data_IF_452812545649
#
_entry.id   IF_452812545649
#
_cell.length_a   1.000
_cell.length_b   1.000
_cell.length_c   1.000
_cell.angle_alpha   90.00
_cell.angle_beta   90.00
_cell.angle_gamma   90.00
#
_symmetry.space_group_name_H-M   'P 1'
#
loop_
_entity.id
_entity.type
_entity.pdbx_description
1 polymer ?
#
# COMPACT_ATOMS: atom_id res chain seq x y z
N UNK A 1 12.02 2.52 -29.94
CA UNK A 1 10.79 2.02 -29.56
C UNK A 1 10.84 0.92 -28.69
N UNK A 2 12.09 -0.17 -28.39
CA UNK A 2 12.09 -1.08 -27.56
C UNK A 2 11.85 -0.76 -25.83
N UNK A 3 12.62 0.52 -25.79
CA UNK A 3 12.47 1.17 -24.64
C UNK A 3 10.94 1.46 -23.95
N UNK A 4 10.38 1.78 -24.77
CA UNK A 4 8.66 2.44 -24.61
C UNK A 4 7.95 1.68 -24.68
N UNK A 5 8.32 0.00 -25.15
CA UNK A 5 7.25 -1.03 -24.93
C UNK A 5 7.69 -2.00 -23.27
N UNK A 6 8.86 -1.77 -23.09
CA UNK A 6 9.41 -1.92 -21.70
C UNK A 6 9.28 -1.05 -20.87
N UNK A 7 8.70 0.15 -20.64
CA UNK A 7 8.03 1.07 -19.90
C UNK A 7 7.11 1.01 -19.71
N UNK A 8 5.88 0.40 -20.80
CA UNK A 8 5.01 0.08 -20.55
C UNK A 8 4.48 -0.84 -20.01
N UNK A 9 4.95 -1.84 -20.29
CA UNK A 9 5.39 -3.31 -19.52
C UNK A 9 5.10 -3.10 -18.19
N UNK A 10 6.41 -2.38 -17.59
CA UNK A 10 6.32 -2.65 -16.31
C UNK A 10 5.77 -1.97 -15.51
N UNK A 11 5.19 -0.78 -15.96
CA UNK A 11 3.96 0.30 -15.67
C UNK A 11 3.17 -0.84 -14.94
N UNK A 12 2.31 -1.58 -16.14
CA UNK A 12 1.31 -2.52 -16.02
C UNK A 12 1.52 -3.40 -14.99
N UNK A 13 2.70 -4.27 -15.67
CA UNK A 13 2.79 -5.16 -14.25
C UNK A 13 2.58 -4.45 -12.61
N UNK A 14 3.46 -3.48 -12.54
CA UNK A 14 3.63 -3.00 -11.52
C UNK A 14 2.54 -2.60 -10.86
N UNK A 15 1.39 -2.15 -11.32
CA UNK A 15 -0.10 -2.11 -11.19
C UNK A 15 -0.96 -2.93 -11.13
N UNK A 16 -0.31 -4.15 -11.57
CA UNK A 16 -1.21 -5.70 -11.31
C UNK A 16 -0.82 -6.56 -10.32
N UNK A 17 0.29 -6.06 -9.85
CA UNK A 17 1.14 -6.70 -8.75
C UNK A 17 0.13 -5.96 -7.16
N UNK A 18 -0.08 -7.13 -6.68
CA UNK A 18 -1.20 -6.79 -5.43
C UNK A 18 -0.24 -6.74 -4.59
N UNK A 19 -0.14 -5.13 -3.73
CA UNK A 19 0.32 -4.68 -2.67
C UNK A 19 1.19 -6.33 -1.24
N UNK A 20 2.04 -6.20 -0.95
CA UNK A 20 3.13 -6.98 -0.71
C UNK A 20 2.35 -7.31 1.11
N UNK A 21 1.29 -8.54 1.24
CA UNK A 21 0.74 -8.51 2.89
C UNK A 21 2.19 -8.87 3.86
N UNK A 22 2.42 -7.62 4.50
CA UNK A 22 3.58 -7.95 5.46
C UNK A 22 3.45 -8.49 6.65
N UNK A 23 2.04 -9.19 7.21
CA UNK A 23 1.88 -9.74 8.38
C UNK A 23 1.46 -11.44 7.87
N UNK A 24 2.47 -11.88 8.42
CA UNK A 24 2.63 -13.29 8.06
C UNK A 24 2.46 -14.18 9.35
N UNK A 25 3.36 -13.91 10.62
CA UNK A 25 3.45 -14.33 12.23
C UNK A 25 2.64 -13.31 12.91
N UNK A 26 2.26 -14.20 14.13
CA UNK A 26 2.31 -13.23 15.57
C UNK A 26 2.57 -12.19 15.61
N UNK A 27 4.37 -12.59 15.12
CA UNK A 27 5.11 -11.49 15.39
C UNK A 27 5.22 -10.35 14.94
N UNK A 28 4.96 -10.80 13.46
CA UNK A 28 4.42 -9.05 12.74
C UNK A 28 3.68 -8.52 13.25
N UNK A 29 2.58 -9.58 13.45
CA UNK A 29 1.07 -8.67 14.05
C UNK A 29 1.20 -7.97 15.43
N UNK A 30 2.14 -8.80 16.44
CA UNK A 30 2.51 -7.62 17.63
C UNK A 30 3.00 -6.52 17.66
N UNK A 31 4.25 -6.48 16.46
CA UNK A 31 4.90 -5.23 15.68
C UNK A 31 4.43 -4.37 14.93
N UNK A 32 2.96 -4.85 14.59
CA UNK A 32 1.97 -4.01 13.36
C UNK A 32 1.59 -2.92 14.10
N UNK A 33 1.23 -1.65 13.46
CA UNK A 33 -0.37 -0.63 13.52
C UNK A 33 -1.05 -1.17 14.07
N UNK A 34 -1.72 -2.14 13.49
CA UNK A 34 -2.94 -3.30 14.33
C UNK A 34 -3.98 -3.13 15.61
N UNK A 35 -4.53 -3.30 15.61
CA UNK A 35 -5.49 -3.16 17.10
C UNK A 35 -5.79 -4.18 16.89
N UNK A 36 -5.97 -5.48 18.34
CA UNK A 36 -6.15 -6.66 18.04
C UNK A 36 -7.32 -6.89 19.44
N UNK A 37 -8.25 -7.35 18.94
CA UNK A 37 -9.73 -8.01 20.00
C UNK A 37 -9.56 -9.73 19.31
N UNK A 38 -10.57 -9.82 20.57
CA UNK A 38 -11.00 -11.84 20.59
C UNK A 38 -12.19 -11.95 21.08
N UNK A 39 -12.76 -13.20 20.45
CA UNK A 39 -14.09 -13.19 20.89
C UNK A 39 -14.27 -13.68 22.23
N UNK A 40 -15.29 -13.49 23.10
CA UNK A 40 -15.70 -12.98 24.32
C UNK A 40 -16.32 -14.76 24.14
N UNK A 41 -15.28 -15.86 24.32
CA UNK A 41 -15.35 -16.88 24.52
C UNK A 41 -14.87 -17.78 25.99
N UNK A 42 -14.93 -18.55 26.55
CA UNK A 42 -14.50 -18.94 27.91
C UNK A 42 -12.97 -19.63 27.53
N UNK A 43 -13.10 -20.39 26.04
CA UNK A 43 -11.49 -21.03 25.95
C UNK A 43 -10.45 -19.99 25.46
N UNK A 44 -10.85 -19.07 24.91
CA UNK A 44 -9.83 -18.13 24.75
C UNK A 44 -9.09 -17.18 26.41
N UNK A 45 -10.35 -16.80 27.04
CA UNK A 45 -9.83 -16.63 28.10
C UNK A 45 -8.70 -17.40 29.02
N UNK A 46 -9.04 -18.66 28.76
CA UNK A 46 -8.27 -19.97 29.33
C UNK A 46 -7.08 -20.04 28.74
N UNK A 47 -7.08 -19.73 27.36
CA UNK A 47 -5.85 -19.95 26.61
C UNK A 47 -4.82 -18.80 27.13
N UNK A 48 -5.01 -17.83 27.38
CA UNK A 48 -4.44 -16.39 28.28
C UNK A 48 -3.58 -16.53 29.47
N UNK A 49 -4.38 -17.04 29.78
CA UNK A 49 -4.30 -17.56 31.71
C UNK A 49 -3.27 -18.80 31.72
N UNK A 50 -3.36 -19.39 30.77
CA UNK A 50 -2.58 -20.43 30.76
C UNK A 50 -1.48 -21.04 29.93
N UNK A 51 -1.17 -20.09 29.04
CA UNK A 51 -0.27 -19.59 27.66
C UNK A 51 1.04 -19.57 28.75
N UNK A 52 1.88 -20.66 28.51
CA UNK A 52 3.27 -20.08 28.59
C UNK A 52 4.81 -19.52 28.02
N UNK A 53 4.12 -19.35 26.06
CA UNK A 53 4.56 -19.02 24.81
C UNK A 53 4.64 -17.51 25.55
N UNK A 54 5.61 -16.84 24.69
CA UNK A 54 5.99 -15.89 25.01
C UNK A 54 4.94 -14.35 24.25
N UNK A 55 5.22 -14.71 23.30
CA UNK A 55 4.24 -13.88 22.14
C UNK A 55 3.19 -13.56 22.16
N UNK A 56 2.46 -14.90 22.32
CA UNK A 56 1.12 -14.35 22.46
C UNK A 56 0.27 -13.93 23.90
N UNK A 57 1.67 -13.82 24.83
CA UNK A 57 1.11 -13.35 26.14
C UNK A 57 1.64 -11.70 26.13
N UNK A 58 2.79 -11.14 25.11
CA UNK A 58 3.01 -9.64 25.10
C UNK A 58 1.63 -9.63 24.05
N UNK A 59 1.54 -10.42 23.04
CA UNK A 59 0.24 -9.64 22.45
C UNK A 59 -1.07 -8.98 23.32
N UNK A 60 -1.45 -10.19 24.28
CA UNK A 60 -2.59 -10.30 25.29
C UNK A 60 -1.87 -8.51 26.50
N UNK A 61 -0.80 -8.75 26.76
CA UNK A 61 -1.06 -7.99 27.53
C UNK A 61 -0.53 -6.59 26.81
N UNK A 62 -0.15 -5.92 25.54
CA UNK A 62 0.03 -4.81 24.81
C UNK A 62 -1.30 -4.62 24.25
N UNK A 63 -1.93 -5.06 22.87
CA UNK A 63 -3.14 -4.81 22.66
C UNK A 63 -4.34 -4.90 23.17
N UNK A 64 -4.02 -6.50 23.85
CA UNK A 64 -6.14 -6.76 24.24
C UNK A 64 -6.34 -6.41 25.74
N UNK A 65 -5.46 -6.28 26.33
CA UNK A 65 -5.88 -6.27 27.98
C UNK A 65 -5.13 -4.27 28.26
N UNK A 66 -5.33 -3.27 27.40
CA UNK A 66 -4.34 -2.19 27.65
C UNK A 66 -5.14 -1.42 28.81
N UNK A 67 -4.13 -1.14 29.38
CA UNK A 67 -5.19 -0.04 30.09
C UNK A 67 -6.64 -0.26 30.96
N UNK A 68 -7.18 -0.92 31.25
CA UNK A 68 -8.32 -1.12 31.78
C UNK A 68 -9.10 -1.38 30.77
N UNK A 69 -9.00 -1.33 29.39
CA UNK A 69 -9.65 -1.93 28.46
C UNK A 69 -9.60 -3.48 28.02
N UNK A 70 -11.13 -3.89 27.46
CA UNK A 70 -10.73 -5.34 27.26
C UNK A 70 -11.22 -5.40 26.35
N UNK A 71 -10.48 -5.91 25.18
CA UNK A 71 -11.36 -5.96 23.66
C UNK A 71 -11.45 -7.45 23.57
N UNK A 72 -12.60 -7.55 24.31
CA UNK A 72 -13.05 -8.99 24.38
C UNK A 72 -14.92 -8.33 23.79
N UNK A 73 -14.99 -9.24 22.59
CA UNK A 73 -16.04 -8.74 22.12
C UNK A 73 -17.19 -10.02 21.13
N UNK A 74 -17.97 -9.73 21.03
CA UNK A 74 -19.19 -10.80 20.15
C UNK A 74 -18.30 -10.83 18.84
N UNK A 75 -18.32 -12.45 18.30
CA UNK A 75 -17.92 -12.49 16.85
C UNK A 75 -18.36 -11.42 15.81
N UNK A 76 -19.94 -11.02 15.96
CA UNK A 76 -20.38 -10.01 14.93
C UNK A 76 -19.91 -8.78 14.86
N UNK A 77 -19.66 -8.29 15.92
CA UNK A 77 -18.99 -7.18 16.36
C UNK A 77 -17.69 -6.72 16.18
N UNK A 78 -16.68 -7.92 16.74
CA UNK A 78 -15.73 -8.01 15.90
C UNK A 78 -15.26 -7.91 14.66
N UNK A 79 -16.07 -8.92 14.01
CA UNK A 79 -15.80 -9.14 12.52
C UNK A 79 -16.46 -7.88 11.61
N UNK A 80 -17.07 -6.30 12.26
CA UNK A 80 -17.51 -5.45 11.80
C UNK A 80 -16.51 -4.73 11.73
N UNK A 81 -15.42 -4.75 12.73
CA UNK A 81 -14.29 -3.96 12.97
C UNK A 81 -13.17 -4.27 12.13
N UNK A 82 -12.94 -5.95 12.08
CA UNK A 82 -11.98 -6.11 10.59
C UNK A 82 -12.60 -5.65 9.39
N UNK A 83 -13.90 -5.81 8.90
CA UNK A 83 -13.85 -5.19 7.84
C UNK A 83 -14.09 -3.60 7.67
N UNK A 84 -14.50 -2.97 8.55
CA UNK A 84 -13.78 -1.33 8.43
C UNK A 84 -12.22 -1.41 8.79
N UNK A 85 -11.75 -2.32 9.06
CA UNK A 85 -10.01 -2.18 8.23
C UNK A 85 -9.49 -1.36 9.64
N UNK A 86 -7.94 -1.64 9.99
CA UNK A 86 -7.08 -1.38 10.63
C UNK A 86 -6.90 -1.81 11.86
N UNK A 87 -7.77 -3.29 12.09
CA UNK A 87 -8.26 -3.74 13.61
C UNK A 87 -7.90 -5.76 12.92
N UNK A 88 -7.87 -6.43 13.53
CA UNK A 88 -7.01 -7.60 13.93
C UNK A 88 -8.20 -8.70 14.75
N UNK A 89 -8.71 -9.68 14.61
CA UNK A 89 -10.01 -10.13 15.73
C UNK A 89 -9.45 -11.62 15.33
N UNK A 90 -9.47 -12.17 16.69
CA UNK A 90 -9.48 -13.59 17.22
C UNK A 90 -10.56 -14.20 17.21
N UNK A 91 -10.99 -15.16 16.51
CA UNK A 91 -12.64 -15.55 16.29
C UNK A 91 -12.26 -17.03 16.06
N UNK A 92 -13.55 -18.14 16.40
CA UNK A 92 -13.59 -19.21 15.79
C UNK A 92 -13.58 -19.19 14.22
N UNK A 93 -12.79 -20.42 13.46
CA UNK A 93 -12.62 -20.10 12.13
C UNK A 93 -13.79 -20.68 11.26
N UNK A 94 -15.10 -21.15 11.84
CA UNK A 94 -16.12 -21.90 11.36
C UNK A 94 -17.52 -20.35 11.63
N UNK A 95 -17.25 -19.64 12.53
CA UNK A 95 -17.96 -18.72 12.74
C UNK A 95 -17.47 -17.31 11.60
N UNK A 96 -16.14 -16.99 12.02
CA UNK A 96 -15.74 -16.14 10.91
C UNK A 96 -16.11 -16.33 9.32
N UNK A 97 -15.44 -17.57 8.91
CA UNK A 97 -16.17 -17.62 7.34
C UNK A 97 -17.57 -17.57 7.45
N UNK A 98 -18.12 -18.09 8.34
CA UNK A 98 -19.90 -18.06 7.88
C UNK A 98 -20.18 -16.16 8.07
N UNK A 99 -20.09 -15.23 9.08
CA UNK A 99 -19.54 -14.09 9.23
C UNK A 99 -19.40 -13.54 7.54
N UNK A 100 -18.10 -13.85 7.43
CA UNK A 100 -17.64 -13.25 6.10
C UNK A 100 -18.27 -13.56 4.94
N UNK A 101 -19.02 -14.75 4.86
CA UNK A 101 -20.11 -15.13 3.57
C UNK A 101 -21.11 -14.21 3.63
N UNK A 102 -21.56 -13.24 4.45
CA UNK A 102 -22.65 -12.59 5.16
C UNK A 102 -22.70 -11.66 4.37
N UNK A 103 -21.67 -10.90 5.26
CA UNK A 103 -21.51 -9.40 5.73
C UNK A 103 -19.76 -9.10 4.55
N UNK A 104 -19.32 -9.58 4.04
CA UNK A 104 -17.77 -9.29 3.51
C UNK A 104 -17.95 -9.31 1.99
N UNK A 105 -17.79 -8.40 1.12
CA UNK A 105 -17.62 -8.48 -0.57
C UNK A 105 -16.10 -8.91 -0.58
N UNK A 106 -16.35 -9.65 -2.16
CA UNK A 106 -15.34 -10.10 -2.37
C UNK A 106 -14.40 -9.67 -2.99
N UNK A 107 -14.10 -8.18 -2.77
CA UNK A 107 -12.89 -7.76 -2.63
C UNK A 107 -12.11 -7.58 -1.19
N UNK A 108 -13.22 -7.80 -0.47
CA UNK A 108 -12.74 -7.49 1.32
C UNK A 108 -12.33 -8.69 1.43
N UNK A 109 -12.62 -9.62 1.43
CA UNK A 109 -12.65 -11.62 1.17
C UNK A 109 -11.03 -11.78 0.79
N UNK A 110 -10.90 -10.84 -0.63
CA UNK A 110 -9.57 -11.11 -1.08
C UNK A 110 -8.45 -10.63 0.24
N UNK A 111 -8.50 -9.16 0.64
CA UNK A 111 -7.72 -8.55 1.13
C UNK A 111 -7.55 -9.09 2.55
N UNK A 112 -8.53 -9.65 3.10
CA UNK A 112 -8.23 -10.51 4.83
C UNK A 112 -7.31 -11.36 4.92
N UNK A 113 -6.56 -10.87 5.58
CA UNK A 113 -5.05 -11.94 6.08
C UNK A 113 -5.63 -12.89 7.14
N UNK A 114 -5.39 -14.54 7.58
CA UNK A 114 -5.22 -14.90 8.54
C UNK A 114 -4.16 -15.21 9.26
N UNK A 115 -4.02 -15.34 10.37
CA UNK A 115 -2.63 -15.90 11.15
C UNK A 115 -3.49 -16.25 12.12
N UNK A 116 -2.28 -17.31 12.28
CA UNK A 116 -3.20 -18.21 13.36
C UNK A 116 -2.67 -17.89 15.25
N UNK A 117 -3.07 -17.46 16.06
CA UNK A 117 -2.92 -17.18 16.76
C UNK A 117 -2.56 -18.60 18.05
N UNK A 118 -3.84 -19.55 17.93
CA UNK A 118 -3.55 -20.98 18.89
C UNK A 118 -2.40 -21.81 17.77
N UNK A 119 -2.60 -23.31 18.20
CA UNK A 119 -1.44 -23.87 18.10
C UNK A 119 -3.39 -24.85 17.66
N UNK A 120 -3.30 -25.82 16.70
CA UNK A 120 -4.24 -26.97 16.32
C UNK A 120 -4.22 -27.64 18.02
N UNK A 121 -6.00 -27.69 17.72
CA UNK A 121 -6.35 -28.75 19.44
C UNK A 121 -6.54 -29.73 18.97
N UNK A 122 -6.33 -30.49 19.76
CA UNK A 122 -6.93 -31.61 18.95
C UNK A 122 -8.08 -31.83 20.36
N UNK A 123 -9.22 -32.04 19.68
CA UNK A 123 -10.75 -32.30 20.32
C UNK A 123 -10.81 -33.80 20.31
N UNK A 124 -11.15 -34.25 21.08
CA UNK A 124 -12.37 -36.03 21.29
C UNK A 124 -12.71 -35.94 21.95
N UNK A 125 -13.55 -37.30 21.98
CA UNK A 125 -14.36 -38.00 22.80
C UNK A 125 -14.47 -38.03 24.22
N UNK A 126 -14.96 -37.58 25.84
CA UNK A 126 -14.82 -37.43 26.93
C UNK A 126 -15.67 -38.30 27.25
N UNK A 127 -15.50 -39.52 28.33
CA UNK A 127 -16.33 -40.19 29.32
C UNK A 127 -15.57 -40.11 30.72
N UNK A 128 -16.56 -40.58 31.37
CA UNK A 128 -16.32 -40.42 33.03
C UNK A 128 -15.44 -41.60 33.26
N UNK A 129 -14.57 -41.36 34.17
CA UNK A 129 -13.53 -42.49 34.67
C UNK A 129 -14.11 -43.52 35.29
N UNK A 130 -13.50 -44.67 34.93
CA UNK A 130 -14.38 -45.87 34.96
C UNK A 130 -15.28 -46.36 34.47
N UNK A 131 -15.90 -45.60 33.23
CA UNK A 131 -17.08 -45.71 32.20
C UNK A 131 -16.77 -47.58 31.68
N UNK A 132 -17.52 -48.28 31.76
CA UNK A 132 -17.77 -49.03 30.84
C UNK A 132 -17.58 -49.07 29.40
N UNK A 133 -18.30 -47.60 29.34
CA UNK A 133 -18.76 -47.54 27.62
C UNK A 133 -17.23 -46.87 27.08
N UNK A 134 -16.19 -46.59 27.96
CA UNK A 134 -14.88 -46.03 27.26
C UNK A 134 -14.14 -46.41 25.78
N UNK A 135 -14.30 -47.76 25.99
CA UNK A 135 -14.00 -48.56 24.92
C UNK A 135 -14.99 -48.39 23.63
N UNK A 136 -16.20 -48.66 23.63
CA UNK A 136 -17.42 -48.60 22.53
C UNK A 136 -17.24 -47.44 22.18
N UNK A 137 -17.19 -46.06 23.09
CA UNK A 137 -16.45 -44.85 22.37
C UNK A 137 -15.59 -44.87 21.26
N UNK A 138 -14.69 -44.92 21.97
CA UNK A 138 -12.72 -45.59 21.45
C UNK A 138 -13.27 -46.60 19.67
N UNK A 139 -13.70 -47.20 19.62
CA UNK A 139 -13.88 -47.96 18.89
C UNK A 139 -14.85 -47.02 17.76
N UNK A 140 -16.01 -46.51 18.55
CA UNK A 140 -16.90 -45.71 17.53
C UNK A 140 -16.58 -44.56 16.41
N UNK A 141 -15.61 -43.90 17.33
CA UNK A 141 -14.87 -42.70 16.73
C UNK A 141 -13.62 -42.80 15.84
N UNK A 142 -12.91 -43.91 16.30
CA UNK A 142 -11.95 -44.84 14.93
C UNK A 142 -12.83 -44.77 13.95
N UNK A 143 -13.88 -45.56 13.78
CA UNK A 143 -14.53 -46.07 12.79
C UNK A 143 -15.36 -44.73 11.71
N UNK A 144 -15.84 -43.94 12.62
CA UNK A 144 -15.83 -43.18 12.32
C UNK A 144 -14.80 -41.96 11.37
N UNK A 145 -13.25 -41.92 11.78
CA UNK A 145 -12.02 -41.45 11.26
C UNK A 145 -11.96 -42.06 9.75
N UNK A 146 -11.74 -43.40 10.30
CA UNK A 146 -11.12 -44.33 9.12
C UNK A 146 -12.46 -44.68 8.08
N UNK A 147 -13.58 -44.38 8.44
CA UNK A 147 -14.82 -44.68 7.30
C UNK A 147 -14.96 -42.89 6.64
N UNK A 148 -14.27 -41.87 6.82
CA UNK A 148 -14.44 -40.42 6.26
C UNK A 148 -15.78 -39.75 7.05
N UNK A 149 -16.60 -40.33 7.68
CA UNK A 149 -17.85 -40.05 8.48
C UNK A 149 -17.47 -38.72 8.50
N UNK A 150 -16.14 -38.52 9.70
CA UNK A 150 -16.11 -37.35 10.43
C UNK A 150 -15.82 -36.59 9.11
N UNK A 151 -15.16 -36.22 8.11
CA UNK A 151 -14.50 -35.54 7.21
C UNK A 151 -15.76 -35.27 6.50
N UNK A 152 -16.97 -35.86 6.22
CA UNK A 152 -18.02 -35.10 6.14
C UNK A 152 -18.71 -34.32 6.39
N UNK A 153 -19.15 -35.23 7.40
CA UNK A 153 -19.50 -34.33 8.70
C UNK A 153 -19.38 -32.52 8.62
N UNK A 154 -17.45 -32.59 9.04
CA UNK A 154 -17.00 -31.35 9.13
C UNK A 154 -17.04 -30.94 7.62
N UNK A 155 -17.11 -30.66 6.89
CA UNK A 155 -17.29 -30.42 5.68
C UNK A 155 -19.13 -29.89 5.12
N UNK A 156 -20.42 -30.38 5.98
CA UNK A 156 -21.13 -30.10 5.85
C UNK A 156 -21.20 -28.65 6.95
N UNK A 157 -20.94 -28.88 8.34
CA UNK A 157 -21.14 -28.08 9.28
C UNK A 157 -20.09 -27.16 9.72
N UNK A 158 -18.96 -27.58 8.93
CA UNK A 158 -17.85 -26.40 9.34
C UNK A 158 -17.78 -25.28 8.23
N UNK A 159 -17.92 -23.91 8.16
CA UNK A 159 -18.02 -22.92 7.09
C UNK A 159 -16.50 -23.06 6.41
N UNK A 160 -16.41 -23.60 5.39
CA UNK A 160 -15.74 -23.44 4.31
C UNK A 160 -14.99 -22.14 4.01
N UNK A 161 -13.59 -21.78 4.03
CA UNK A 161 -13.04 -20.62 3.65
C UNK A 161 -13.76 -20.00 2.71
N UNK A 162 -14.33 -18.86 2.70
CA UNK A 162 -15.07 -18.45 1.18
C UNK A 162 -14.01 -17.93 0.43
N UNK A 163 -14.10 -18.69 -0.88
CA UNK A 163 -12.67 -18.57 -2.34
C UNK A 163 -12.77 -17.28 -2.67
N UNK A 164 -11.49 -16.27 -2.81
CA UNK A 164 -11.15 -15.05 -2.94
C UNK A 164 -11.34 -15.37 -4.43
N UNK A 165 -12.50 -15.09 -4.82
CA UNK A 165 -12.46 -15.32 -6.50
C UNK A 165 -11.66 -13.61 -6.89
N UNK A 166 -10.40 -13.62 -7.77
CA UNK A 166 -10.05 -12.26 -8.24
C UNK A 166 -10.14 -12.49 -9.67
N UNK A 167 -11.38 -11.75 -9.57
CA UNK A 167 -11.93 -11.11 -10.70
C UNK A 167 -10.75 -9.69 -11.40
N UNK A 168 -9.96 -11.00 -12.53
CA UNK A 168 -8.72 -10.32 -12.72
C UNK A 168 -9.47 -8.85 -13.66
N UNK A 169 -11.04 -9.30 -14.22
CA UNK A 169 -11.67 -8.30 -15.70
C UNK A 169 -12.44 -6.97 -14.40
N UNK A 170 -12.32 -6.73 -13.44
CA UNK A 170 -13.35 -5.66 -12.91
C UNK A 170 -12.72 -4.56 -11.54
N UNK A 171 -11.53 -4.70 -12.10
CA UNK A 171 -10.49 -3.09 -11.21
C UNK A 171 -10.00 -2.45 -12.04
N UNK A 172 -11.69 -1.30 -12.39
CA UNK A 172 -10.82 -0.21 -12.39
C UNK A 172 -9.90 0.08 -12.28
N UNK A 173 -8.50 0.06 -12.55
CA UNK A 173 -7.55 0.45 -12.00
C UNK A 173 -7.63 1.90 -11.99
N UNK A 174 -8.46 2.53 -11.24
CA UNK A 174 -7.95 4.08 -10.33
C UNK A 174 -6.71 4.41 -10.47
N UNK A 175 -6.17 4.92 -11.45
CA UNK A 175 -4.74 5.28 -10.76
C UNK A 175 -4.99 6.53 -10.30
N UNK A 176 -4.31 6.40 -8.82
CA UNK A 176 -4.64 7.73 -8.04
C UNK A 176 -3.70 9.01 -8.51
N UNK A 177 -4.34 10.18 -8.90
CA UNK A 177 -3.51 10.98 -8.87
C UNK A 177 -2.32 11.75 -8.24
N UNK A 178 -2.09 11.15 -7.25
CA UNK A 178 -0.72 10.77 -6.57
C UNK A 178 0.16 10.27 -6.74
N UNK A 179 0.13 8.82 -7.85
CA UNK A 179 1.22 8.05 -8.36
C UNK A 179 1.94 9.16 -9.49
N UNK A 180 0.99 9.83 -10.60
CA UNK A 180 1.22 11.07 -11.35
C UNK A 180 1.90 12.16 -11.44
N UNK A 181 1.52 12.88 -9.68
CA UNK A 181 2.06 14.06 -9.49
C UNK A 181 3.21 14.41 -9.36
N UNK A 182 4.39 13.42 -9.63
CA UNK A 182 5.75 14.10 -10.05
C UNK A 182 6.07 14.32 -11.65
N UNK A 183 5.11 13.02 -12.78
CA UNK A 183 5.44 13.76 -13.88
C UNK A 183 4.30 15.03 -14.00
N UNK A 184 3.56 15.45 -13.60
CA UNK A 184 2.55 16.75 -13.76
C UNK A 184 3.20 17.91 -13.02
N UNK A 185 3.72 17.45 -11.91
CA UNK A 185 5.29 19.20 -11.36
C UNK A 185 6.08 19.00 -12.59
N UNK A 186 6.90 17.72 -13.19
CA UNK A 186 8.02 18.17 -13.95
C UNK A 186 7.20 19.22 -15.60
N UNK A 187 5.87 18.69 -15.75
CA UNK A 187 5.14 19.50 -17.16
C UNK A 187 5.40 20.89 -16.64
N UNK A 188 4.92 21.25 -15.40
CA UNK A 188 4.36 22.65 -14.75
C UNK A 188 5.99 23.56 -14.91
N UNK A 189 7.29 22.73 -14.16
CA UNK A 189 8.49 23.22 -14.04
C UNK A 189 8.85 23.63 -15.33
N UNK A 190 8.70 22.60 -16.59
CA UNK A 190 9.25 22.92 -18.16
C UNK A 190 8.46 24.16 -18.54
N UNK A 191 7.44 24.07 -18.12
CA UNK A 191 6.49 25.51 -18.44
C UNK A 191 6.80 27.09 -18.26
N UNK A 192 6.96 26.40 -17.02
CA UNK A 192 7.59 27.95 -15.78
C UNK A 192 8.72 28.49 -16.64
N UNK A 193 9.69 27.58 -16.97
CA UNK A 193 10.86 27.46 -17.72
C UNK A 193 11.16 28.41 -19.33
N UNK A 194 10.17 27.51 -19.89
CA UNK A 194 9.70 28.03 -21.40
C UNK A 194 8.98 29.84 -21.10
N UNK A 195 8.47 29.57 -20.04
CA UNK A 195 8.00 31.35 -19.93
C UNK A 195 9.09 32.22 -19.71
N UNK A 196 9.79 31.85 -18.72
CA UNK A 196 11.07 32.63 -18.22
C UNK A 196 11.92 32.87 -19.31
N UNK A 197 12.25 31.79 -20.19
CA UNK A 197 13.34 31.86 -21.60
C UNK A 197 12.32 32.89 -23.13
N UNK A 198 10.92 32.44 -22.69
CA UNK A 198 10.68 34.17 -23.96
C UNK A 198 10.39 34.66 -23.45
N UNK A 199 10.01 35.67 -22.45
CA UNK A 199 10.40 36.81 -21.66
C UNK A 199 11.51 37.14 -21.19
N UNK A 200 12.59 36.83 -21.21
CA UNK A 200 14.00 36.73 -21.56
C UNK A 200 14.02 37.28 -22.83
N UNK A 201 13.84 36.48 -24.11
CA UNK A 201 14.29 36.94 -25.50
C UNK A 201 13.28 37.86 -25.63
N UNK A 202 12.11 38.01 -25.22
CA UNK A 202 11.16 39.41 -25.48
C UNK A 202 12.22 40.96 -25.01
N UNK A 203 12.36 40.63 -23.74
CA UNK A 203 13.38 42.02 -23.25
C UNK A 203 14.41 42.07 -23.80
N UNK A 204 15.55 41.08 -23.86
CA UNK A 204 16.62 41.27 -24.89
C UNK A 204 16.20 42.06 -26.38
N UNK A 205 14.95 42.02 -26.92
CA UNK A 205 15.05 42.39 -28.20
C UNK A 205 14.10 43.55 -27.82
N UNK A 206 13.40 43.98 -27.30
CA UNK A 206 13.47 45.05 -26.97
C UNK A 206 14.58 46.28 -26.38
N UNK A 207 15.30 45.90 -25.55
CA UNK A 207 16.60 46.53 -25.41
C UNK A 207 17.30 46.45 -26.89
N UNK A 208 17.54 45.42 -27.49
CA UNK A 208 18.49 45.68 -28.83
C UNK A 208 17.41 46.53 -29.97
N UNK A 209 16.21 46.87 -29.75
CA UNK A 209 15.42 47.52 -30.46
C UNK A 209 15.56 49.36 -29.88
N UNK A 210 15.72 49.50 -28.55
CA UNK A 210 15.73 50.66 -28.43
C UNK A 210 17.34 51.50 -27.91
N UNK A 211 18.25 50.25 -28.11
CA UNK A 211 19.88 51.25 -28.44
C UNK A 211 19.98 50.77 -30.02
N UNK A 212 18.87 50.60 -31.19
CA UNK A 212 19.33 50.68 -32.15
C UNK A 212 18.17 51.78 -32.88
N UNK A 213 17.25 52.35 -31.96
CA UNK A 213 16.58 53.44 -32.53
C UNK A 213 17.00 54.70 -32.03
N UNK A 214 17.62 54.61 -30.65
CA UNK A 214 19.05 55.55 -30.03
C UNK A 214 20.35 55.78 -31.12
N UNK A 215 20.61 54.92 -31.39
CA UNK A 215 21.67 55.03 -32.52
C UNK A 215 21.45 55.25 -33.63
N UNK A 216 20.05 55.08 -34.27
CA UNK A 216 19.50 55.97 -35.46
C UNK A 216 18.98 57.18 -35.34
N UNK A 217 19.03 57.71 -34.28
CA UNK A 217 18.59 58.79 -34.06
C UNK A 217 20.14 60.13 -34.19
N UNK A 218 21.07 59.33 -33.26
CA UNK A 218 22.15 60.14 -33.29
C UNK A 218 22.99 60.17 -34.62
N UNK A 219 22.96 58.74 -35.08
CA UNK A 219 23.12 59.05 -36.65
C UNK A 219 22.51 60.34 -37.76
N UNK A 220 21.58 60.61 -37.22
CA UNK A 220 20.82 61.63 -38.18
C UNK A 220 20.94 62.65 -37.59
N UNK A 221 22.19 63.69 -36.61
CA UNK A 221 22.27 64.61 -35.79
C UNK A 221 23.48 65.03 -35.63
N UNK A 222 24.59 64.22 -36.51
CA UNK A 222 26.22 64.37 -36.30
C UNK A 222 26.40 64.70 -37.04
N UNK A 223 27.40 65.70 -37.80
CA UNK A 223 28.30 66.12 -39.28
C UNK A 223 29.51 65.30 -38.96
N UNK A 224 29.56 65.39 -39.90
CA UNK A 224 30.63 64.19 -40.97
C UNK A 224 32.08 64.22 -39.85
N UNK A 225 32.86 65.04 -39.28
CA UNK A 225 33.97 64.86 -38.79
C UNK A 225 34.02 64.40 -37.31
N UNK A 226 33.07 63.80 -36.83
CA UNK A 226 33.20 63.40 -35.07
C UNK A 226 33.06 61.60 -35.35
N UNK A 227 32.91 61.02 -36.40
CA UNK A 227 32.50 59.60 -36.62
C UNK A 227 33.36 58.92 -36.37
N UNK A 228 34.57 59.36 -37.13
CA UNK A 228 36.03 58.80 -37.29
C UNK A 228 36.81 58.48 -35.59
N UNK A 229 36.38 59.42 -34.73
CA UNK A 229 36.93 59.42 -33.11
C UNK A 229 36.09 58.41 -32.48
N UNK A 230 35.01 58.47 -32.56
CA UNK A 230 33.87 57.36 -31.83
C UNK A 230 33.58 55.94 -32.31
N UNK A 231 34.94 55.66 -33.78
CA UNK A 231 34.89 54.22 -34.04
C UNK A 231 35.88 53.66 -33.70
N UNK A 232 37.13 54.63 -33.12
CA UNK A 232 38.39 54.08 -32.63
C UNK A 232 38.05 53.57 -30.99
N UNK A 233 36.99 54.85 -30.65
CA UNK A 233 36.85 54.33 -29.15
C UNK A 233 35.96 52.94 -28.88
N UNK A 234 35.13 52.68 -30.17
CA UNK A 234 34.16 51.50 -30.47
C UNK A 234 34.94 49.93 -30.41
N UNK A 235 36.17 50.03 -30.89
CA UNK A 235 37.11 49.25 -31.63
C UNK A 235 37.71 48.59 -30.29
N UNK A 236 38.55 49.73 -29.33
CA UNK A 236 39.08 49.37 -28.33
C UNK A 236 38.64 48.92 -27.00
N UNK A 237 37.12 48.78 -27.20
CA UNK A 237 36.09 48.42 -25.78
C UNK A 237 35.30 46.85 -26.15
N UNK A 238 35.85 46.51 -27.63
CA UNK A 238 34.90 45.22 -27.84
C UNK A 238 35.77 43.47 -28.03
N UNK A 239 37.34 43.90 -27.60
CA UNK A 239 37.90 43.00 -26.93
C UNK A 239 37.41 42.73 -25.78
N UNK A 240 36.81 41.81 -25.55
CA UNK A 240 36.34 40.70 -24.15
C UNK A 240 35.49 39.97 -25.13
N UNK A 241 36.53 38.73 -25.20
CA UNK A 241 36.00 36.76 -25.31
C UNK A 241 34.82 36.69 -26.02
N UNK A 242 35.26 36.17 -27.23
CA UNK A 242 34.77 34.81 -27.98
C UNK A 242 35.60 33.79 -26.92
N UNK A 243 34.72 32.67 -26.35
CA UNK A 243 34.97 31.22 -26.44
C UNK A 243 34.31 30.50 -27.14
N UNK A 244 35.25 29.72 -28.02
CA UNK A 244 34.79 28.48 -29.01
C UNK A 244 34.61 27.63 -28.26
N UNK A 245 33.20 26.96 -29.10
CA UNK A 245 33.76 25.15 -28.20
C UNK A 245 32.96 24.84 -29.46
N UNK A 246 34.02 24.23 -30.77
CA UNK A 246 34.22 22.98 -31.09
C UNK A 246 35.35 21.76 -30.85
N UNK A 247 34.66 20.69 -30.84
CA UNK A 247 35.11 19.90 -31.09
C UNK A 247 36.33 18.80 -30.32
N UNK A 248 36.40 17.90 -28.97
CA UNK A 248 36.65 16.58 -29.78
C UNK A 248 36.18 15.82 -28.87
#
# INVERSE_FOLDING_TARGET
MIIYQFYNANVLSSLLNEEYNNIRNLKDLLESGLKVGVEDMLFNKDYFKRTTDRIPLELYNKKIVRNKQNNFFDAEFGMSLVKRGGYAFHVDTSAAYRIMRRTFSEREICEVNAVTLFPPQYVGAVAKKGSQYKEYIAIGVSKMLESGLMNRIKSIWDSRKPPCVKMRYSSIISVNIREFSMALLFLMCGFTIAIIILLCEIYTIKIKREKRSKIKFYRRKLPSEQFKMYKTKRIKKNRVLCLDQRTV
#
